data_IF_273989933675
#
_entry.id   IF_273989933675
#
_cell.length_a   1.000
_cell.length_b   1.000
_cell.length_c   1.000
_cell.angle_alpha   90.00
_cell.angle_beta   90.00
_cell.angle_gamma   90.00
#
_symmetry.space_group_name_H-M   'P 1'
#
loop_
_entity.id
_entity.type
_entity.pdbx_description
1 polymer ?
#
# COMPACT_ATOMS: atom_id res chain seq x y z
N UNK A 1 -6.25 7.53 -5.19
CA UNK A 1 -5.64 6.12 -5.64
C UNK A 1 -4.46 5.55 -4.97
N UNK A 2 -4.36 4.24 -4.72
CA UNK A 2 -3.00 3.75 -4.88
C UNK A 2 -2.13 2.74 -5.60
N UNK A 3 -0.73 3.32 -5.70
CA UNK A 3 -0.22 2.29 -6.68
C UNK A 3 0.80 1.96 -5.47
N UNK A 4 1.69 0.47 -6.54
CA UNK A 4 2.37 -0.24 -5.57
C UNK A 4 1.73 -1.44 -4.66
N UNK A 5 3.00 -1.68 -3.86
CA UNK A 5 2.34 -2.58 -2.78
C UNK A 5 2.14 -1.99 -1.71
N UNK A 6 1.59 -2.48 -0.32
CA UNK A 6 1.13 -2.21 0.68
C UNK A 6 0.66 -0.36 0.68
N UNK A 7 0.36 0.19 -0.17
CA UNK A 7 0.05 1.54 -0.20
C UNK A 7 -1.67 1.71 0.25
N UNK A 8 -2.15 0.18 -0.28
CA UNK A 8 -3.97 0.34 -0.62
C UNK A 8 -3.99 -0.04 1.04
N UNK A 9 -3.30 -1.66 1.61
CA UNK A 9 -3.24 -1.73 3.08
C UNK A 9 -3.15 -0.86 4.00
N UNK A 10 -2.09 -0.02 3.49
CA UNK A 10 -2.21 0.90 4.68
C UNK A 10 -3.14 2.31 5.05
N UNK A 11 -3.89 2.48 3.77
CA UNK A 11 -4.50 3.69 3.78
C UNK A 11 -6.36 3.01 4.57
N UNK A 12 -6.22 1.61 4.37
CA UNK A 12 -7.75 1.48 4.54
C UNK A 12 -7.10 1.09 6.01
N UNK A 13 -6.30 0.69 6.47
CA UNK A 13 -5.84 0.35 7.71
C UNK A 13 -5.84 1.68 8.70
N UNK A 14 -5.76 2.71 8.03
CA UNK A 14 -5.55 4.14 8.55
C UNK A 14 -7.02 4.81 8.69
N UNK A 15 -8.29 3.67 7.99
CA UNK A 15 -9.36 4.13 7.49
C UNK A 15 -9.96 4.76 6.37
N UNK A 16 -9.20 4.91 5.83
CA UNK A 16 -9.31 5.42 4.25
C UNK A 16 -9.58 4.09 3.32
N UNK A 17 -10.40 3.63 3.10
CA UNK A 17 -10.42 2.94 1.58
C UNK A 17 -10.35 3.82 0.21
N UNK A 18 -9.67 3.56 -0.72
CA UNK A 18 -9.46 4.03 -1.87
C UNK A 18 -10.29 4.22 -2.99
N UNK A 19 -10.42 5.00 -3.39
CA UNK A 19 -11.99 5.09 -4.48
C UNK A 19 -10.94 4.25 -6.00
N UNK A 20 -9.58 3.74 -5.65
CA UNK A 20 -9.25 2.93 -6.90
C UNK A 20 -8.06 2.43 -6.11
N UNK A 21 -7.38 1.06 -6.77
CA UNK A 21 -6.00 0.27 -6.33
C UNK A 21 -5.36 0.03 -7.44
N UNK A 22 -4.10 -0.50 -7.60
CA UNK A 22 -3.49 -1.23 -8.68
C UNK A 22 -3.71 -2.58 -8.75
N UNK A 23 -3.99 -3.60 -9.79
CA UNK A 23 -4.38 -4.82 -9.65
C UNK A 23 -3.68 -5.44 -9.57
N UNK A 24 -3.65 -6.76 -8.64
CA UNK A 24 -2.23 -7.73 -8.24
C UNK A 24 -2.90 -9.03 -8.50
N UNK A 25 -2.65 -9.80 -9.93
CA UNK A 25 -3.70 -11.22 -9.81
C UNK A 25 -2.64 -12.22 -9.59
N UNK A 26 -1.63 -11.89 -8.66
CA UNK A 26 -0.84 -13.27 -8.77
C UNK A 26 -1.56 -13.71 -7.09
N UNK A 27 -1.46 -11.98 -6.32
CA UNK A 27 -1.97 -13.11 -4.87
C UNK A 27 -3.41 -12.99 -4.62
N UNK A 28 -4.50 -12.51 -5.13
CA UNK A 28 -5.45 -12.19 -5.41
C UNK A 28 -6.54 -13.49 -5.21
N UNK A 29 -7.86 -13.48 -4.43
CA UNK A 29 -8.77 -14.67 -4.37
C UNK A 29 -9.61 -14.52 -5.70
N UNK A 30 -10.65 -15.22 -5.56
CA UNK A 30 -12.10 -15.23 -6.91
C UNK A 30 -12.50 -14.32 -6.91
N UNK A 31 -12.21 -13.31 -5.89
CA UNK A 31 -12.90 -11.81 -6.31
C UNK A 31 -12.08 -10.80 -7.04
N UNK A 32 -10.80 -11.31 -7.22
CA UNK A 32 -9.97 -10.21 -7.90
C UNK A 32 -9.08 -9.49 -7.11
N UNK A 33 -9.14 -9.67 -5.58
CA UNK A 33 -9.05 -8.64 -4.49
C UNK A 33 -7.90 -9.58 -3.78
N UNK A 34 -6.60 -9.25 -3.36
CA UNK A 34 -6.10 -9.45 -1.91
C UNK A 34 -6.91 -9.51 -0.37
N UNK A 35 -7.03 -11.16 -0.30
CA UNK A 35 -7.93 -11.47 0.58
C UNK A 35 -8.05 -10.58 1.82
N UNK A 36 -7.03 -10.18 1.97
CA UNK A 36 -7.24 -8.81 3.09
C UNK A 36 -7.74 -7.75 3.22
N UNK A 37 -7.43 -7.01 1.71
CA UNK A 37 -8.53 -5.89 1.43
C UNK A 37 -9.52 -6.04 1.27
N UNK A 38 -10.44 -7.20 0.53
CA UNK A 38 -12.03 -7.84 0.04
C UNK A 38 -12.54 -7.76 1.68
N UNK A 39 -11.86 -8.61 2.66
CA UNK A 39 -12.01 -8.37 4.46
C UNK A 39 -12.12 -7.40 4.77
N UNK A 40 -11.10 -6.29 4.72
CA UNK A 40 -11.52 -4.87 5.37
C UNK A 40 -11.92 -4.47 5.07
N UNK A 41 -12.30 -3.61 3.39
CA UNK A 41 -13.31 -3.21 2.79
C UNK A 41 -14.51 -3.84 3.30
N UNK A 42 -15.05 -4.80 2.95
CA UNK A 42 -16.21 -5.74 3.41
C UNK A 42 -16.27 -5.27 4.74
N UNK A 43 -15.81 -5.69 5.83
CA UNK A 43 -15.94 -5.12 7.47
C UNK A 43 -15.95 -3.50 7.26
N UNK A 44 -15.65 -2.42 6.96
CA UNK A 44 -15.96 -1.22 7.07
C UNK A 44 -17.14 -0.97 6.70
N UNK A 45 -17.79 -1.90 5.54
CA UNK A 45 -19.22 -1.37 4.94
C UNK A 45 -18.92 -0.41 3.69
N UNK A 46 -17.72 -0.21 3.26
CA UNK A 46 -17.10 0.80 2.06
C UNK A 46 -17.19 -0.37 0.71
N UNK A 47 -17.90 0.80 -0.36
CA UNK A 47 -17.21 -0.22 -1.73
C UNK A 47 -16.19 -0.50 -1.93
N UNK A 48 -15.96 -2.07 -2.47
CA UNK A 48 -14.50 -2.27 -3.13
C UNK A 48 -13.96 -1.01 -4.00
N UNK A 49 -12.71 -0.94 -3.98
CA UNK A 49 -11.93 0.02 -4.59
C UNK A 49 -12.03 -0.13 -6.15
N UNK A 50 -12.42 0.10 -7.31
CA UNK A 50 -12.04 0.08 -8.59
C UNK A 50 -10.24 -0.26 -8.78
N UNK A 51 -10.55 -1.72 -9.46
CA UNK A 51 -8.86 -2.15 -9.72
C UNK A 51 -8.69 -1.38 -11.43
N UNK A 52 -7.42 -0.92 -11.32
CA UNK A 52 -6.67 -0.47 -12.72
C UNK A 52 -5.04 -1.25 -13.12
N UNK A 53 -4.65 -1.26 -14.19
CA UNK A 53 -3.28 -1.96 -14.53
C UNK A 53 -2.47 -1.22 -13.91
N UNK A 54 -1.58 -1.21 -13.22
CA UNK A 54 -0.29 -0.58 -12.37
C UNK A 54 1.05 -0.60 -13.06
N UNK A 55 2.46 -0.76 -12.41
CA UNK A 55 3.43 -1.45 -13.04
C UNK A 55 4.39 -0.87 -14.27
N UNK A 56 4.32 -1.14 -15.18
CA UNK A 56 5.04 -0.82 -16.65
C UNK A 56 4.08 0.38 -17.30
N UNK A 57 2.86 -0.44 -17.15
CA UNK A 57 1.63 -0.14 -18.08
C UNK A 57 0.47 0.11 -17.42
N UNK A 58 0.72 1.79 -16.83
CA UNK A 58 -0.09 2.32 -15.96
C UNK A 58 -1.12 2.68 -16.49
N UNK A 59 -2.43 2.71 -16.81
CA UNK A 59 -4.10 2.67 -16.87
C UNK A 59 -4.08 3.83 -16.30
N UNK A 60 -3.33 5.45 -16.79
CA UNK A 60 -3.43 6.91 -16.66
C UNK A 60 -5.02 7.52 -17.07
N UNK A 61 -5.73 6.72 -17.70
CA UNK A 61 -7.26 7.15 -18.27
C UNK A 61 -8.12 6.62 -16.92
N UNK A 62 -7.80 5.18 -16.47
CA UNK A 62 -8.48 4.96 -15.24
C UNK A 62 -8.72 5.45 -14.04
N UNK A 63 -7.19 5.51 -13.89
CA UNK A 63 -6.87 6.75 -12.88
C UNK A 63 -7.70 8.20 -12.94
N UNK A 64 -7.59 8.81 -14.31
CA UNK A 64 -7.92 9.94 -14.32
C UNK A 64 -9.33 9.88 -14.10
N UNK A 65 -10.88 8.77 -14.43
CA UNK A 65 -11.86 8.52 -14.67
C UNK A 65 -12.26 8.75 -12.72
N UNK A 66 -11.16 8.19 -12.14
CA UNK A 66 -11.22 8.04 -10.71
C UNK A 66 -11.50 9.44 -10.18
N UNK A 67 -10.78 10.71 -10.20
CA UNK A 67 -10.80 11.85 -9.80
C UNK A 67 -10.29 11.35 -8.40
N UNK A 68 -9.40 11.26 -8.47
CA UNK A 68 -8.45 10.95 -7.04
C UNK A 68 -7.90 12.26 -6.37
N UNK A 69 -8.39 12.57 -5.04
CA UNK A 69 -7.63 13.68 -4.36
C UNK A 69 -6.11 13.58 -4.18
N UNK A 70 -5.70 12.44 -3.69
CA UNK A 70 -4.16 11.95 -3.63
C UNK A 70 -4.07 10.49 -4.72
N UNK A 71 -2.86 10.51 -4.75
CA UNK A 71 -1.93 9.32 -5.52
C UNK A 71 -1.03 8.66 -4.23
N UNK A 72 -1.08 7.65 -4.01
CA UNK A 72 -0.38 7.29 -2.79
C UNK A 72 0.67 5.94 -3.88
N UNK A 73 2.14 5.94 -3.61
CA UNK A 73 3.48 5.21 -4.20
C UNK A 73 4.35 5.12 -3.56
N UNK A 74 4.49 5.01 -2.31
CA UNK A 74 5.57 5.25 -1.26
C UNK A 74 6.82 4.06 -1.40
N UNK A 75 5.82 3.14 -1.59
CA UNK A 75 6.99 0.97 -2.38
C UNK A 75 6.15 1.14 -3.36
N UNK A 76 6.80 1.35 -4.43
CA UNK A 76 6.60 1.18 -5.86
C UNK A 76 8.02 1.65 -6.69
N UNK A 77 7.83 1.05 -8.16
CA UNK A 77 8.62 1.46 -9.08
C UNK A 77 8.42 2.61 -10.33
N UNK A 78 6.90 2.99 -10.05
CA UNK A 78 7.05 3.92 -11.07
C UNK A 78 8.47 5.20 -11.10
N UNK A 79 8.61 5.02 -12.67
CA UNK A 79 9.82 6.46 -13.30
C UNK A 79 9.17 7.27 -13.23
N UNK A 80 10.52 8.57 -13.69
CA UNK A 80 10.26 10.04 -13.26
C UNK A 80 9.15 10.24 -14.30
N UNK A 81 9.44 9.57 -15.55
CA UNK A 81 7.74 9.97 -16.84
C UNK A 81 6.33 9.66 -16.33
N UNK A 82 6.66 8.58 -15.66
CA UNK A 82 5.09 7.81 -15.49
C UNK A 82 4.72 9.23 -13.79
N UNK A 83 5.64 9.59 -12.86
CA UNK A 83 5.35 10.54 -12.09
C UNK A 83 5.16 11.70 -12.38
N UNK A 84 5.79 12.29 -13.96
CA UNK A 84 5.27 13.54 -14.12
C UNK A 84 3.60 13.12 -15.07
N UNK A 85 3.31 12.14 -15.75
CA UNK A 85 1.92 12.50 -16.12
C UNK A 85 1.05 12.34 -14.72
N UNK A 86 1.27 11.54 -12.79
CA UNK A 86 0.62 11.14 -12.64
C UNK A 86 0.14 12.34 -11.49
N UNK A 87 1.00 13.10 -11.65
CA UNK A 87 1.17 14.89 -10.79
C UNK A 87 0.68 15.70 -11.57
N UNK A 88 -0.12 15.53 -12.94
CA UNK A 88 -0.76 16.25 -13.80
C UNK A 88 -2.43 15.87 -13.53
N UNK A 89 -2.24 14.63 -12.55
CA UNK A 89 -4.00 14.12 -12.31
C UNK A 89 -4.40 14.52 -11.21
N UNK A 90 -3.36 14.56 -10.05
CA UNK A 90 -3.67 14.96 -8.73
C UNK A 90 -2.11 14.60 -7.79
N UNK A 91 -2.23 15.31 -6.56
CA UNK A 91 -1.34 15.18 -5.77
C UNK A 91 -0.44 13.88 -5.48
N UNK A 92 0.93 13.48 -6.19
CA UNK A 92 1.55 12.61 -6.78
C UNK A 92 2.69 12.38 -4.91
N UNK A 93 2.45 11.41 -4.22
CA UNK A 93 3.08 11.03 -2.66
C UNK A 93 4.12 9.36 -3.48
N UNK A 94 5.20 9.91 -4.43
CA UNK A 94 6.55 8.45 -4.72
C UNK A 94 7.12 8.22 -3.98
N UNK A 95 7.99 7.04 -3.89
CA UNK A 95 9.14 6.81 -3.00
C UNK A 95 10.11 7.39 -2.78
N UNK A 96 10.84 8.40 -1.12
CA UNK A 96 11.61 8.78 -0.94
C UNK A 96 12.93 9.34 -1.73
N UNK A 97 13.10 7.67 -1.95
CA UNK A 97 14.86 7.50 -2.28
C UNK A 97 14.95 6.81 -3.71
N UNK A 98 14.66 5.01 -3.79
CA UNK A 98 14.89 4.17 -4.53
C UNK A 98 13.64 3.11 -4.58
N UNK A 99 13.11 3.01 -5.96
CA UNK A 99 12.40 2.08 -6.14
C UNK A 99 12.29 0.91 -5.64
N UNK A 100 11.01 0.33 -4.86
CA UNK A 100 11.36 -1.04 -4.04
C UNK A 100 11.57 -1.01 -2.69
N UNK A 101 12.63 0.44 -2.47
CA UNK A 101 13.11 0.20 -1.51
C UNK A 101 13.07 0.80 -0.16
N UNK A 102 11.40 1.32 -0.13
CA UNK A 102 10.97 2.04 1.59
C UNK A 102 10.59 1.07 2.41
N UNK A 103 11.16 1.50 3.54
CA UNK A 103 10.39 0.45 4.42
C UNK A 103 9.09 0.81 4.76
N UNK A 104 8.85 -0.63 5.99
CA UNK A 104 7.16 -0.79 5.91
C UNK A 104 6.66 0.13 6.59
N UNK A 105 7.14 0.40 7.84
CA UNK A 105 7.34 1.72 8.89
C UNK A 105 7.33 3.16 8.18
N UNK A 106 8.58 3.21 7.33
CA UNK A 106 8.58 4.51 6.43
C UNK A 106 7.65 4.65 5.51
N UNK A 107 6.70 3.69 5.06
CA UNK A 107 5.92 3.83 4.15
C UNK A 107 4.67 4.03 4.88
N UNK A 108 4.30 3.69 6.13
CA UNK A 108 3.44 3.53 7.21
C UNK A 108 3.01 5.34 7.18
N UNK A 109 4.13 6.21 8.04
CA UNK A 109 4.87 7.25 7.87
C UNK A 109 4.07 8.22 6.70
N UNK A 110 4.55 7.71 5.29
CA UNK A 110 4.59 8.80 4.56
C UNK A 110 3.23 9.10 4.11
N UNK A 111 2.57 7.93 3.97
CA UNK A 111 1.32 7.16 3.48
C UNK A 111 -0.04 8.48 4.71
N UNK A 112 0.36 8.51 6.13
CA UNK A 112 -0.38 8.92 7.13
C UNK A 112 -0.22 10.24 7.21
N UNK A 113 0.95 10.92 6.81
CA UNK A 113 0.97 12.16 6.82
C UNK A 113 0.46 12.81 5.56
N UNK A 114 0.58 12.28 4.06
CA UNK A 114 -0.58 12.45 3.03
C UNK A 114 -2.05 12.40 3.68
N UNK A 115 -2.38 11.35 3.99
CA UNK A 115 -3.82 11.71 4.78
C UNK A 115 -4.08 12.17 5.51
N UNK A 116 -3.27 12.84 6.12
CA UNK A 116 -3.41 13.83 7.65
C UNK A 116 -3.96 13.27 9.06
N UNK A 117 -3.25 12.03 8.97
CA UNK A 117 -3.71 11.00 9.57
C UNK A 117 -2.25 10.51 10.65
N UNK A 118 -1.26 11.69 10.69
CA UNK A 118 -0.18 10.99 11.30
C UNK A 118 -0.43 10.67 12.88
N UNK A 119 -1.08 11.15 13.98
CA UNK A 119 -1.75 10.68 15.23
C UNK A 119 -1.84 9.19 15.08
N UNK A 120 -2.36 8.31 14.07
CA UNK A 120 -2.99 6.74 14.03
C UNK A 120 -1.95 6.40 13.59
N UNK A 121 -0.36 6.34 12.99
CA UNK A 121 0.49 6.07 12.26
C UNK A 121 1.26 5.17 13.36
N UNK A 122 1.63 6.04 14.66
CA UNK A 122 2.22 5.33 15.73
C UNK A 122 1.64 3.93 16.08
N UNK A 123 0.16 3.85 16.19
CA UNK A 123 -0.37 3.10 16.98
C UNK A 123 -0.72 1.76 15.92
N UNK A 124 -0.49 2.16 14.89
CA UNK A 124 -0.39 1.18 13.69
C UNK A 124 1.12 0.70 13.55
N UNK A 125 1.82 1.36 13.77
CA UNK A 125 3.52 0.53 13.63
C UNK A 125 3.20 0.10 14.66
N UNK A 126 2.85 0.34 16.50
CA UNK A 126 3.21 -0.61 17.51
C UNK A 126 2.18 -2.06 17.83
N UNK A 127 1.27 -1.74 16.87
CA UNK A 127 0.69 -2.94 16.23
C UNK A 127 1.47 -3.77 16.01
N UNK A 128 1.42 -3.71 14.55
CA UNK A 128 2.51 -5.22 13.86
C UNK A 128 3.46 -5.25 14.66
N UNK A 129 4.87 -4.14 15.61
CA UNK A 129 5.67 -4.52 15.91
C UNK A 129 5.52 -5.96 17.16
N UNK A 130 4.25 -4.87 17.69
CA UNK A 130 3.29 -6.59 18.57
C UNK A 130 3.09 -7.69 17.47
N UNK A 131 2.60 -7.64 16.83
CA UNK A 131 2.35 -9.26 16.39
C UNK A 131 3.34 -9.89 15.83
N UNK A 132 4.33 -8.94 15.26
CA UNK A 132 5.93 -9.81 14.82
C UNK A 132 6.41 -10.58 16.47
N UNK A 133 6.45 -9.64 17.49
CA UNK A 133 7.26 -10.14 18.72
C UNK A 133 6.44 -10.95 19.34
N UNK A 134 5.28 -11.26 19.18
CA UNK A 134 4.06 -12.37 19.81
C UNK A 134 4.16 -13.35 18.79
N UNK A 135 4.79 -13.51 17.33
CA UNK A 135 4.97 -14.75 16.83
C UNK A 135 5.99 -14.62 17.30
N UNK A 136 7.05 -14.15 17.34
CA UNK A 136 8.44 -14.43 17.37
C UNK A 136 8.64 -15.60 18.93
N UNK A 137 8.10 -14.96 20.21
CA UNK A 137 7.87 -15.16 21.17
C UNK A 137 7.57 -17.25 21.00
N UNK A 138 6.67 -17.56 20.50
CA UNK A 138 5.97 -18.57 19.49
C UNK A 138 7.44 -19.41 19.26
N UNK A 139 8.51 -19.35 18.49
CA UNK A 139 9.35 -19.32 17.75
C UNK A 139 10.69 -19.31 18.09
N UNK A 140 11.31 -19.47 19.61
CA UNK A 140 12.56 -19.14 20.39
C UNK A 140 13.59 -19.49 19.76
N UNK A 141 13.59 -20.79 18.90
CA UNK A 141 14.50 -21.65 18.18
C UNK A 141 14.95 -20.97 16.89
N UNK A 142 14.23 -20.01 16.06
CA UNK A 142 14.60 -19.19 14.89
C UNK A 142 15.50 -18.05 15.47
N UNK A 143 15.65 -17.22 16.22
CA UNK A 143 16.66 -16.69 16.92
C UNK A 143 18.32 -16.84 16.27
N UNK A 144 18.55 -17.59 16.35
CA UNK A 144 19.63 -17.64 16.00
C UNK A 144 19.96 -18.39 14.67
N UNK A 145 19.02 -18.18 13.55
CA UNK A 145 19.22 -19.16 12.59
C UNK A 145 19.21 -17.80 11.36
N UNK A 146 19.88 -17.88 10.43
CA UNK A 146 20.11 -16.96 9.40
C UNK A 146 19.31 -17.07 7.76
N UNK A 147 18.61 -16.32 7.80
CA UNK A 147 17.43 -16.43 6.63
C UNK A 147 17.89 -15.67 5.53
N UNK A 148 17.50 -16.23 4.26
CA UNK A 148 17.94 -15.26 3.08
C UNK A 148 16.52 -15.56 2.32
N UNK A 149 15.98 -14.51 2.03
CA UNK A 149 15.24 -14.77 1.00
C UNK A 149 15.33 -14.54 -0.36
N UNK A 150 15.10 -15.68 -1.49
CA UNK A 150 15.14 -15.78 -2.97
C UNK A 150 14.12 -14.78 -3.25
N UNK A 151 14.00 -14.24 -4.39
CA UNK A 151 13.05 -13.87 -4.75
C UNK A 151 13.47 -14.39 -6.67
#
# INVERSE_FOLDING_TARGET
VTLGQGSAETAIALGQTPVGIESYPWGSDKSGYLPWINEAVKKSGDKLPKQFAGGEEIDFEAITELEPDVILAPWSGITQKQYDVLKDIAPTVAYPDQAWSTDWDQQIDIIGKALGRTEDTDGLKTKIEKQLADAAATRPDYKDVTFSYIY
#
